data_IF_658780226974
#
_entry.id   IF_658780226974
#
_cell.length_a   1.000
_cell.length_b   1.000
_cell.length_c   1.000
_cell.angle_alpha   90.00
_cell.angle_beta   90.00
_cell.angle_gamma   90.00
#
_symmetry.space_group_name_H-M   'P 1'
#
loop_
_entity.id
_entity.type
_entity.pdbx_description
1 polymer ?
#
# COMPACT_ATOMS: atom_id res chain seq x y z
N UNK A 1 -16.65 11.13 -1.46
CA UNK A 1 -16.57 12.18 -0.02
C UNK A 1 -15.37 11.41 1.07
N UNK A 2 -14.05 12.62 1.68
CA UNK A 2 -13.50 11.52 2.43
C UNK A 2 -13.35 12.53 3.72
N UNK A 3 -13.95 12.00 5.09
CA UNK A 3 -14.17 13.00 6.15
C UNK A 3 -12.83 13.60 6.59
N UNK A 4 -12.66 14.58 6.98
CA UNK A 4 -11.51 15.39 7.70
C UNK A 4 -11.03 14.13 8.69
N UNK A 5 -9.82 13.77 8.66
CA UNK A 5 -8.86 13.40 9.86
C UNK A 5 -9.44 11.87 10.07
N UNK A 6 -9.90 11.18 9.36
CA UNK A 6 -9.97 9.76 8.85
C UNK A 6 -9.14 9.33 7.85
N UNK A 7 -8.00 9.15 8.42
CA UNK A 7 -6.85 8.20 7.64
C UNK A 7 -7.54 6.96 7.81
N UNK A 8 -8.07 6.50 8.11
CA UNK A 8 -8.75 4.95 8.08
C UNK A 8 -9.70 4.27 6.94
N UNK A 9 -10.17 5.68 6.45
CA UNK A 9 -10.99 6.15 5.48
C UNK A 9 -10.06 5.95 3.77
N UNK A 10 -8.92 6.09 4.29
CA UNK A 10 -7.92 6.16 2.84
C UNK A 10 -6.97 5.19 2.32
N UNK A 11 -7.54 4.29 1.55
CA UNK A 11 -6.92 3.16 1.40
C UNK A 11 -5.08 3.46 0.90
N UNK A 12 -5.33 4.56 0.30
CA UNK A 12 -3.24 4.72 0.20
C UNK A 12 -2.63 4.35 1.33
N UNK A 13 -2.79 4.92 3.07
CA UNK A 13 -2.65 4.56 4.50
C UNK A 13 -1.87 3.51 4.59
N UNK A 14 -3.14 2.39 3.93
CA UNK A 14 -2.57 0.69 4.19
C UNK A 14 -1.82 0.37 2.86
N UNK A 15 -1.91 0.72 1.41
CA UNK A 15 -0.57 1.20 0.49
C UNK A 15 1.12 1.39 1.53
N UNK A 16 0.80 2.53 1.82
CA UNK A 16 1.97 2.94 2.57
C UNK A 16 2.58 2.13 3.77
N UNK A 17 1.68 1.53 4.59
CA UNK A 17 2.09 0.38 5.53
C UNK A 17 2.95 -0.75 5.22
N UNK A 18 2.20 -1.12 4.26
CA UNK A 18 2.89 -2.08 3.54
C UNK A 18 4.28 -1.60 2.90
N UNK A 19 4.42 -0.72 1.67
CA UNK A 19 5.62 -0.20 1.46
C UNK A 19 6.48 -0.31 2.48
N UNK A 20 6.23 0.42 3.55
CA UNK A 20 6.96 0.45 4.36
C UNK A 20 7.30 -0.33 5.46
N UNK A 21 6.73 -1.36 5.70
CA UNK A 21 6.84 -2.73 6.15
C UNK A 21 8.03 -3.74 5.04
N UNK A 22 7.83 -3.31 3.53
CA UNK A 22 8.85 -3.99 2.90
C UNK A 22 10.11 -3.30 3.21
N UNK A 23 10.20 -2.14 2.72
CA UNK A 23 11.53 -1.46 3.45
C UNK A 23 12.12 -1.26 4.32
N UNK A 24 11.58 -1.78 5.42
CA UNK A 24 11.98 -1.83 6.50
C UNK A 24 12.71 -3.38 6.75
N UNK A 25 11.92 -4.12 6.25
CA UNK A 25 12.92 -5.58 6.37
C UNK A 25 14.01 -5.99 5.30
N UNK A 26 13.65 -4.62 3.86
CA UNK A 26 15.11 -4.83 3.12
C UNK A 26 16.23 -4.21 3.73
N UNK A 27 16.13 -3.28 4.89
CA UNK A 27 17.03 -2.75 5.66
C UNK A 27 18.28 -1.92 5.01
N UNK A 28 17.94 -1.26 3.58
CA UNK A 28 19.14 -0.88 2.72
C UNK A 28 19.73 0.49 3.42
N UNK A 29 20.59 0.28 3.24
CA UNK A 29 21.80 1.55 3.93
C UNK A 29 22.60 2.28 3.29
N UNK A 30 22.44 2.21 1.69
CA UNK A 30 22.70 2.91 0.91
C UNK A 30 21.94 3.25 -0.73
N UNK A 31 21.57 4.35 -0.95
CA UNK A 31 20.79 5.16 -2.03
C UNK A 31 20.33 4.20 -3.35
N UNK A 32 21.27 3.13 -3.59
CA UNK A 32 21.09 2.57 -5.14
C UNK A 32 20.45 1.05 -4.06
N UNK A 33 20.91 0.91 -3.13
CA UNK A 33 19.80 -0.24 -2.59
C UNK A 33 18.44 0.30 -1.94
N UNK A 34 18.37 1.07 -1.67
CA UNK A 34 17.15 1.63 -0.96
C UNK A 34 16.29 1.95 -2.91
N UNK A 35 16.49 1.87 -3.61
CA UNK A 35 15.96 2.21 -4.84
C UNK A 35 15.58 0.77 -5.53
N UNK A 36 16.10 -0.21 -5.26
CA UNK A 36 15.90 -1.50 -5.84
C UNK A 36 14.86 -2.23 -4.63
N UNK A 37 14.80 -1.39 -3.39
CA UNK A 37 14.29 -1.92 -2.74
C UNK A 37 12.45 -1.11 -2.52
N UNK A 38 12.79 -0.45 -3.32
CA UNK A 38 11.40 0.92 -3.24
C UNK A 38 11.24 0.24 -4.65
N UNK A 39 11.25 -0.35 -5.64
CA UNK A 39 10.84 -1.53 -6.96
C UNK A 39 10.24 -2.21 -6.52
N UNK A 40 10.90 -3.28 -5.50
CA UNK A 40 10.84 -4.83 -5.12
C UNK A 40 9.75 -4.53 -4.57
N UNK A 41 9.35 -3.66 -3.65
CA UNK A 41 8.10 -3.30 -2.80
C UNK A 41 6.82 -2.89 -3.75
N UNK A 42 7.36 -2.06 -4.58
CA UNK A 42 6.00 -1.95 -5.91
C UNK A 42 5.77 -3.74 -6.16
N UNK A 43 6.64 -4.10 -6.81
CA UNK A 43 6.44 -5.10 -7.53
C UNK A 43 5.02 -6.00 -6.40
N UNK A 44 5.08 -6.08 -5.46
CA UNK A 44 4.32 -6.39 -3.90
C UNK A 44 2.74 -6.37 -4.04
N UNK A 45 2.67 -4.96 -4.49
CA UNK A 45 1.20 -4.26 -4.65
C UNK A 45 0.39 -5.02 -5.79
N UNK A 46 0.41 -6.06 -5.41
CA UNK A 46 -0.78 -7.26 -6.76
C UNK A 46 -2.17 -6.58 -6.57
N UNK A 47 -2.85 -6.76 -7.56
CA UNK A 47 -4.12 -6.57 -7.96
C UNK A 47 -4.86 -6.61 -7.03
N UNK A 48 -4.98 -8.12 -6.74
CA UNK A 48 -5.63 -8.56 -4.90
C UNK A 48 -5.02 -7.87 -3.87
N UNK A 49 -4.04 -7.10 -4.06
CA UNK A 49 -3.76 -6.13 -2.24
C UNK A 49 -4.49 -4.94 -2.52
N UNK A 50 -4.51 -4.55 -3.54
CA UNK A 50 -4.98 -3.34 -4.09
C UNK A 50 -6.62 -3.35 -3.79
N UNK A 51 -6.94 -3.90 -4.27
CA UNK A 51 -8.65 -4.43 -4.10
C UNK A 51 -9.06 -4.48 -2.40
N UNK A 52 -8.36 -5.89 -1.53
CA UNK A 52 -8.19 -5.82 -0.31
C UNK A 52 -7.93 -4.37 0.61
N UNK A 53 -6.90 -3.41 0.39
CA UNK A 53 -6.93 -2.00 0.93
C UNK A 53 -7.91 -0.97 0.89
N UNK A 54 -8.81 -1.12 -1.06
CA UNK A 54 -9.86 -0.27 -0.89
C UNK A 54 -11.09 -1.32 -0.29
N UNK A 55 -10.95 -2.40 0.00
CA UNK A 55 -12.40 -2.95 0.67
C UNK A 55 -12.18 -2.71 2.52
N UNK A 56 -10.98 -2.82 2.94
CA UNK A 56 -10.80 -2.51 4.23
C UNK A 56 -11.03 -0.75 4.56
N UNK A 57 -11.15 0.15 3.71
CA UNK A 57 -11.47 1.56 3.61
C UNK A 57 -12.95 1.56 3.19
N UNK A 58 -13.65 0.61 3.37
CA UNK A 58 -15.39 0.56 3.30
C UNK A 58 -15.66 1.28 1.35
N UNK A 59 -14.47 1.05 0.38
CA UNK A 59 -14.43 1.17 -0.74
C UNK A 59 -14.80 -0.12 -1.86
N UNK A 60 -15.18 -0.94 -0.73
CA UNK A 60 -16.22 -1.81 -1.60
C UNK A 60 -17.77 -2.18 -1.96
N UNK A 61 -17.21 -1.26 -3.27
CA UNK A 61 -18.97 -1.23 -3.90
C UNK A 61 -18.26 -1.26 -5.41
N UNK A 62 -18.18 -2.77 -5.41
CA UNK A 62 -18.57 -3.24 -7.15
C UNK A 62 -17.60 -4.54 -7.02
N UNK A 63 -18.67 -5.68 -7.36
CA UNK A 63 -18.18 -7.54 -7.75
C UNK A 63 -18.83 -7.27 -9.40
N UNK A 64 -17.98 -7.55 -9.60
CA UNK A 64 -17.97 -7.27 -11.32
C UNK A 64 -18.00 -8.86 -11.35
N UNK A 65 -19.29 -9.83 -11.33
CA UNK A 65 -19.43 -11.04 -11.74
C UNK A 65 -19.95 -10.59 -13.51
#
# INVERSE_FOLDING_TARGET
YLPPYSPDLNPIEQIFAKLKGHLRKAAARTLPDLKEAIRSAFDTLTPKACRNCLAAAGYDAYDPT
#
